data_IF_974441824037
#
_entry.id   IF_974441824037
#
_cell.length_a   1.000
_cell.length_b   1.000
_cell.length_c   1.000
_cell.angle_alpha   90.00
_cell.angle_beta   90.00
_cell.angle_gamma   90.00
#
_symmetry.space_group_name_H-M   'P 1'
#
loop_
_entity.id
_entity.type
_entity.pdbx_description
1 polymer ?
#
# COMPACT_ATOMS: atom_id res chain seq x y z
N UNK A 1 14.08 8.92 0.44
CA UNK A 1 14.54 9.53 1.51
C UNK A 1 13.95 10.05 2.79
N UNK A 2 13.55 10.61 4.09
CA UNK A 2 12.78 11.53 4.28
C UNK A 2 14.07 12.03 5.65
N UNK A 3 13.44 13.53 6.05
CA UNK A 3 13.75 13.81 6.65
C UNK A 3 12.47 13.98 8.08
N UNK A 4 12.84 13.68 9.24
CA UNK A 4 11.79 13.53 10.58
C UNK A 4 12.46 14.06 11.70
N UNK A 5 11.95 14.86 12.35
CA UNK A 5 12.63 15.54 13.91
C UNK A 5 13.87 16.21 13.55
N UNK A 6 14.23 16.75 12.38
CA UNK A 6 15.32 17.21 11.81
C UNK A 6 16.95 16.34 11.60
N UNK A 7 16.12 14.78 11.41
CA UNK A 7 16.79 14.02 10.92
C UNK A 7 16.69 13.26 9.82
N UNK A 8 17.95 13.12 8.87
CA UNK A 8 17.94 12.88 7.86
C UNK A 8 17.73 10.75 7.92
N UNK A 9 16.68 10.37 7.48
CA UNK A 9 16.60 8.80 7.53
C UNK A 9 16.26 8.27 5.76
N UNK A 10 17.42 7.30 5.89
CA UNK A 10 17.52 6.57 4.57
C UNK A 10 16.93 4.79 4.85
N UNK A 11 15.83 4.37 4.42
CA UNK A 11 14.99 3.42 4.72
C UNK A 11 15.72 1.80 3.74
N UNK A 12 15.53 2.65 2.57
CA UNK A 12 16.35 1.79 1.53
C UNK A 12 16.67 2.50 -0.21
N UNK A 13 17.02 1.91 -0.97
CA UNK A 13 17.68 2.16 -1.78
C UNK A 13 17.04 0.81 -2.90
N UNK A 14 15.85 1.73 -3.83
CA UNK A 14 14.97 1.36 -4.92
C UNK A 14 15.32 0.16 -5.31
N UNK A 15 14.96 -1.17 -5.09
CA UNK A 15 15.22 -1.75 -6.39
C UNK A 15 14.65 -2.02 -7.29
N UNK A 16 14.77 -3.08 -8.84
CA UNK A 16 14.20 -2.97 -9.70
C UNK A 16 12.39 -3.20 -9.96
N UNK A 17 12.48 -4.17 -8.15
CA UNK A 17 11.52 -5.07 -8.09
C UNK A 17 10.48 -4.09 -7.07
N UNK A 18 10.55 -2.87 -6.59
CA UNK A 18 9.99 -2.04 -5.60
C UNK A 18 9.67 -1.38 -6.82
N UNK A 19 10.28 -0.30 -7.71
CA UNK A 19 9.70 0.47 -9.24
C UNK A 19 8.67 -0.55 -9.73
N UNK A 20 9.30 -1.88 -10.46
CA UNK A 20 7.94 -2.39 -10.95
C UNK A 20 6.75 -2.32 -10.58
N UNK A 21 6.79 -3.06 -9.50
CA UNK A 21 5.56 -3.19 -8.19
C UNK A 21 4.80 -2.00 -8.24
N UNK A 22 5.14 -0.78 -7.76
CA UNK A 22 4.92 0.71 -7.31
C UNK A 22 3.99 1.22 -9.14
N UNK A 23 5.26 0.96 -9.85
CA UNK A 23 4.53 1.73 -11.01
C UNK A 23 3.04 0.52 -11.82
N UNK A 24 3.25 -0.66 -11.80
CA UNK A 24 1.98 -1.72 -11.55
C UNK A 24 1.22 -1.32 -11.37
N UNK A 25 0.85 -0.65 -9.89
CA UNK A 25 -0.34 -0.04 -9.08
C UNK A 25 -0.79 0.75 -9.78
N UNK A 26 0.18 2.52 -9.83
CA UNK A 26 -0.19 3.08 -10.78
C UNK A 26 -1.08 3.03 -11.72
N UNK A 27 -0.42 2.26 -12.60
CA UNK A 27 -1.18 1.74 -14.45
C UNK A 27 -2.61 1.14 -14.45
N UNK A 28 -2.52 0.34 -12.74
CA UNK A 28 -4.17 -0.36 -12.60
C UNK A 28 -4.62 0.41 -12.00
N UNK A 29 -4.56 1.65 -11.18
CA UNK A 29 -5.31 2.54 -10.66
C UNK A 29 -5.90 3.43 -11.69
N UNK A 30 -4.69 4.12 -12.95
CA UNK A 30 -5.05 5.01 -14.06
C UNK A 30 -6.06 4.44 -14.85
N UNK A 31 -5.82 3.06 -15.39
CA UNK A 31 -6.50 2.28 -16.54
C UNK A 31 -7.77 2.34 -15.70
N UNK A 32 -8.65 2.04 -14.17
CA UNK A 32 -9.57 1.79 -13.66
C UNK A 32 -10.26 3.26 -13.81
N UNK A 33 -9.80 4.45 -13.82
CA UNK A 33 -10.07 5.72 -13.03
C UNK A 33 -10.00 6.88 -14.21
N UNK A 34 -9.95 6.15 -15.63
CA UNK A 34 -9.67 6.78 -16.93
C UNK A 34 -8.62 7.88 -16.50
N UNK A 35 -7.87 7.75 -15.89
CA UNK A 35 -6.09 8.85 -15.37
C UNK A 35 -7.39 9.76 -15.03
N UNK A 36 -8.37 10.10 -14.35
CA UNK A 36 -8.56 11.19 -13.24
C UNK A 36 -7.91 11.18 -11.97
N UNK A 37 -7.21 10.81 -11.83
CA UNK A 37 -6.21 11.42 -10.35
C UNK A 37 -4.78 11.85 -11.37
N UNK A 38 -4.57 13.11 -10.61
CA UNK A 38 -2.62 12.93 -10.55
C UNK A 38 -1.86 11.97 -9.99
N UNK A 39 -0.97 11.48 -10.79
CA UNK A 39 0.07 10.63 -10.13
C UNK A 39 1.44 11.34 -9.79
N UNK A 40 2.34 10.65 -8.81
CA UNK A 40 4.03 11.06 -9.22
C UNK A 40 4.01 10.17 -7.90
N UNK A 41 5.91 10.00 -8.29
CA UNK A 41 7.20 9.48 -7.19
C UNK A 41 7.94 10.78 -6.80
N UNK A 42 8.64 10.09 -5.83
CA UNK A 42 9.89 11.36 -5.01
C UNK A 42 9.52 12.93 -5.16
N UNK A 43 8.49 13.57 -5.23
CA UNK A 43 7.79 14.45 -4.47
C UNK A 43 8.16 14.58 -2.62
N UNK A 44 8.80 15.36 -2.63
CA UNK A 44 8.70 15.75 -1.24
C UNK A 44 7.84 16.51 -0.78
N UNK A 45 7.02 15.47 -0.08
CA UNK A 45 5.61 16.47 0.96
C UNK A 45 6.20 16.49 2.01
N UNK A 46 5.69 17.88 2.46
CA UNK A 46 5.69 19.08 4.04
C UNK A 46 4.92 17.66 4.93
N UNK A 47 5.35 17.03 6.18
CA UNK A 47 4.49 15.84 6.70
C UNK A 47 4.21 17.00 8.07
N UNK A 48 4.87 18.08 8.44
CA UNK A 48 5.03 18.42 9.91
C UNK A 48 6.25 19.62 9.83
N UNK A 49 6.58 20.23 10.92
CA UNK A 49 7.56 20.76 11.51
C UNK A 49 8.67 19.85 11.37
N UNK A 50 9.71 20.24 10.51
CA UNK A 50 11.27 19.31 10.22
C UNK A 50 10.82 17.94 9.79
N UNK A 51 9.83 17.67 9.43
CA UNK A 51 9.36 16.36 8.71
C UNK A 51 8.93 16.65 7.55
N UNK A 52 9.79 16.36 6.60
CA UNK A 52 9.55 16.04 5.19
C UNK A 52 9.43 14.42 4.61
N UNK A 53 8.88 13.75 3.57
CA UNK A 53 8.80 12.70 3.10
C UNK A 53 8.94 12.86 1.40
N UNK A 54 9.87 12.14 0.79
CA UNK A 54 9.43 11.20 -0.45
C UNK A 54 9.09 9.97 0.14
N UNK A 55 7.56 10.26 -1.13
CA UNK A 55 6.94 8.94 -1.02
C UNK A 55 7.23 8.09 -2.10
N UNK A 56 7.25 7.10 -2.11
CA UNK A 56 7.35 6.20 -3.49
C UNK A 56 6.43 6.77 -4.11
N UNK A 57 4.75 6.48 -4.23
CA UNK A 57 3.77 7.16 -4.90
C UNK A 57 2.76 7.51 -4.24
N UNK A 58 2.19 8.13 -5.19
CA UNK A 58 1.18 9.23 -4.28
C UNK A 58 -0.32 9.81 -5.72
N UNK A 59 -1.42 9.40 -5.15
CA UNK A 59 -2.46 9.85 -5.76
C UNK A 59 -3.11 10.64 -5.30
N UNK A 60 -3.68 11.72 -5.94
CA UNK A 60 -4.72 13.06 -5.79
C UNK A 60 -5.70 13.33 -6.90
N UNK A 61 -6.52 13.21 -6.32
CA UNK A 61 -7.95 13.60 -7.24
C UNK A 61 -7.28 15.18 -7.65
N UNK A 62 -7.70 14.78 -9.09
CA UNK A 62 -7.62 16.04 -10.13
C UNK A 62 -8.38 17.33 -9.69
N UNK A 63 -9.40 17.13 -9.31
CA UNK A 63 -10.80 18.09 -9.06
C UNK A 63 -10.76 18.19 -7.81
N UNK A 64 -9.56 17.58 -6.79
CA UNK A 64 -8.93 18.53 -5.07
C UNK A 64 -8.74 19.95 -5.21
N UNK A 65 -9.72 20.91 -4.79
CA UNK A 65 -8.92 22.23 -4.88
C UNK A 65 -7.50 22.24 -3.57
N UNK A 66 -7.09 22.82 -4.27
CA UNK A 66 -5.50 23.53 -3.51
C UNK A 66 -6.25 24.73 -2.29
N UNK A 67 -5.59 23.72 -1.04
CA UNK A 67 -5.28 25.29 0.05
C UNK A 67 -5.18 27.04 -0.85
N UNK A 68 -5.93 27.77 -0.11
CA UNK A 68 -5.21 29.30 -0.15
C UNK A 68 -3.44 29.38 -0.25
N UNK A 69 -3.11 30.10 -1.27
CA UNK A 69 -1.83 30.12 -1.73
C UNK A 69 -1.22 31.22 -0.41
N UNK A 70 -0.14 30.82 0.10
CA UNK A 70 0.61 31.27 1.31
C UNK A 70 -0.50 31.05 2.64
N UNK A 71 -1.04 30.19 2.53
CA UNK A 71 -1.86 29.48 4.02
C UNK A 71 -0.57 28.66 4.71
N UNK A 72 0.21 28.02 4.22
CA UNK A 72 1.26 26.90 4.43
C UNK A 72 0.16 25.69 4.93
N UNK A 73 -0.80 25.49 4.23
CA UNK A 73 -1.20 24.48 4.83
C UNK A 73 -1.23 23.16 3.55
N UNK A 74 -0.85 23.32 2.69
CA UNK A 74 -0.16 22.44 2.11
C UNK A 74 0.74 21.74 1.73
N UNK A 75 0.96 20.21 0.97
CA UNK A 75 2.23 19.87 0.75
C UNK A 75 3.02 19.97 1.02
N UNK A 76 3.49 21.10 0.11
CA UNK A 76 4.81 21.96 -0.64
C UNK A 76 4.37 23.40 -0.37
N UNK A 77 5.52 23.86 -0.71
CA UNK A 77 5.96 25.24 -0.80
C UNK A 77 4.75 26.30 -1.91
N UNK A 78 4.15 25.54 -2.70
CA UNK A 78 3.25 26.25 -3.21
C UNK A 78 1.75 26.13 -3.25
N UNK A 79 1.50 25.55 -1.75
CA UNK A 79 0.24 25.04 -1.11
C UNK A 79 -0.41 23.92 -1.69
N UNK A 80 0.16 22.95 -2.30
CA UNK A 80 -1.13 22.55 -3.32
C UNK A 80 -1.15 21.23 -2.04
N UNK A 81 -2.91 21.00 -2.82
CA UNK A 81 -3.36 19.88 -1.84
C UNK A 81 -2.82 18.55 -1.38
N UNK A 82 -2.42 17.96 -0.66
CA UNK A 82 -2.18 16.75 -0.19
C UNK A 82 -2.92 15.60 -0.81
N UNK A 83 -2.11 14.32 -1.47
CA UNK A 83 -2.60 12.94 -1.95
C UNK A 83 -3.91 12.72 -1.05
N UNK A 84 -4.33 12.12 -1.35
CA UNK A 84 -5.56 11.23 -0.86
C UNK A 84 -5.21 9.85 -0.22
N UNK A 85 -4.19 9.53 -1.25
CA UNK A 85 -3.82 8.24 -1.05
C UNK A 85 -2.13 8.08 -1.17
N UNK A 86 -1.20 7.74 -0.42
CA UNK A 86 0.23 6.93 -0.32
C UNK A 86 0.34 5.73 -0.44
N UNK A 87 1.05 5.68 -0.99
CA UNK A 87 1.81 4.04 -1.49
C UNK A 87 2.94 4.13 -1.22
N UNK A 88 3.58 2.89 -0.14
CA UNK A 88 4.84 2.51 0.19
C UNK A 88 4.84 1.40 -0.26
N UNK A 89 6.23 0.71 -0.71
CA UNK A 89 6.92 -0.69 -1.39
C UNK A 89 7.95 -0.76 -0.29
N UNK A 90 8.12 -1.78 0.03
CA UNK A 90 8.67 -2.05 0.72
C UNK A 90 10.04 -3.37 0.16
N UNK A 91 10.68 -3.44 0.00
CA UNK A 91 11.54 -4.59 -0.06
C UNK A 91 12.87 -5.32 0.79
N UNK A 92 13.77 -4.68 0.80
CA UNK A 92 14.63 -4.51 2.26
C UNK A 92 14.26 -3.94 3.39
N UNK A 93 13.01 -3.07 3.29
CA UNK A 93 12.54 -2.22 4.68
C UNK A 93 11.53 -3.26 5.00
N UNK A 94 11.60 -2.82 6.85
CA UNK A 94 10.80 -4.00 7.15
C UNK A 94 9.01 -3.55 7.19
N UNK A 95 8.49 -5.29 7.46
CA UNK A 95 7.08 -4.79 7.22
C UNK A 95 6.66 -3.31 8.70
N UNK A 96 7.29 -3.57 9.42
CA UNK A 96 7.04 -2.80 10.76
C UNK A 96 7.54 -1.11 9.93
N UNK A 97 8.68 -1.14 10.00
CA UNK A 97 8.90 0.03 9.25
C UNK A 97 8.00 0.82 8.45
N UNK A 98 7.33 -0.06 7.40
CA UNK A 98 6.08 0.33 6.78
C UNK A 98 5.13 0.71 7.67
N UNK A 99 5.09 -0.25 8.03
CA UNK A 99 3.42 0.32 9.47
C UNK A 99 3.85 1.67 10.26
N UNK A 100 4.82 2.06 10.66
CA UNK A 100 5.21 2.86 11.19
C UNK A 100 5.05 4.47 10.62
N UNK A 101 5.44 4.06 9.21
CA UNK A 101 5.47 5.36 8.06
C UNK A 101 3.77 5.86 8.42
N UNK A 102 2.91 5.17 8.28
CA UNK A 102 1.76 5.13 8.45
C UNK A 102 1.35 6.51 9.38
N UNK A 103 1.71 6.81 10.76
CA UNK A 103 1.66 7.65 11.66
C UNK A 103 2.01 8.73 11.38
N UNK A 104 3.22 9.15 10.13
CA UNK A 104 3.57 10.37 9.77
C UNK A 104 2.55 10.77 8.49
N UNK A 105 1.87 10.15 7.48
CA UNK A 105 0.94 10.69 6.61
C UNK A 105 -0.52 10.81 7.39
N UNK A 106 -0.45 10.34 8.65
CA UNK A 106 -2.58 10.25 9.13
C UNK A 106 -2.27 11.53 10.56
N UNK A 107 -1.12 12.22 10.19
CA UNK A 107 -0.91 13.39 11.61
C UNK A 107 -1.82 14.57 11.06
N UNK A 108 -2.32 15.15 11.91
CA UNK A 108 -3.00 16.44 11.92
C UNK A 108 -2.49 17.30 11.26
N UNK A 109 -1.63 17.15 10.54
CA UNK A 109 -1.09 18.07 9.59
C UNK A 109 -1.43 17.92 8.37
N UNK A 110 -1.79 16.52 8.07
CA UNK A 110 -2.22 16.53 6.14
C UNK A 110 -3.37 15.61 6.20
N UNK A 111 -3.98 16.24 4.99
CA UNK A 111 -5.20 15.49 4.72
C UNK A 111 -5.50 13.97 4.06
N UNK A 112 -4.70 13.66 4.02
CA UNK A 112 -3.91 12.41 3.28
C UNK A 112 -4.90 11.19 4.27
N UNK A 113 -5.87 10.46 2.94
CA UNK A 113 -7.17 9.25 3.77
C UNK A 113 -6.73 8.17 3.97
N UNK A 114 -5.58 7.68 2.79
CA UNK A 114 -5.31 6.28 2.37
C UNK A 114 -3.80 5.95 2.72
N UNK A 115 -3.27 5.00 3.44
CA UNK A 115 -2.17 4.30 3.08
C UNK A 115 -2.12 2.81 2.81
N UNK A 116 -1.33 2.47 1.58
CA UNK A 116 -1.19 1.70 1.03
C UNK A 116 0.21 1.02 1.08
N UNK A 117 0.12 -0.07 2.00
CA UNK A 117 1.83 -1.03 2.40
C UNK A 117 1.75 -1.61 1.57
N UNK A 118 2.63 -2.02 0.60
CA UNK A 118 3.12 -3.45 0.27
C UNK A 118 4.38 -3.46 0.42
N UNK A 119 4.85 -4.73 1.31
CA UNK A 119 5.95 -5.45 1.74
C UNK A 119 6.22 -7.24 0.29
N UNK A 120 7.35 -6.58 0.22
CA UNK A 120 8.10 -8.00 -1.03
C UNK A 120 8.86 -8.63 0.11
N UNK A 121 9.00 -9.84 0.32
CA UNK A 121 9.81 -10.93 1.12
C UNK A 121 11.00 -11.22 -0.22
N UNK A 122 11.86 -11.30 0.39
CA UNK A 122 13.13 -12.35 -0.58
C UNK A 122 12.44 -13.65 -1.27
N UNK A 123 12.76 -13.98 -2.80
CA UNK A 123 12.21 -15.27 -3.61
C UNK A 123 13.02 -16.41 -2.10
N UNK A 124 12.34 -17.88 -1.86
CA UNK A 124 12.92 -18.56 -1.84
C UNK A 124 12.83 -20.00 -2.21
N UNK A 125 14.23 -20.29 -2.62
CA UNK A 125 14.43 -21.33 -3.53
C UNK A 125 14.30 -22.51 -3.12
N UNK A 126 13.61 -23.91 -3.11
CA UNK A 126 14.14 -25.16 -2.94
C UNK A 126 14.75 -25.79 -3.88
N UNK A 127 15.70 -25.67 -3.01
CA UNK A 127 17.22 -26.57 -3.77
C UNK A 127 17.01 -27.99 -3.91
N UNK A 128 16.18 -28.86 -3.62
CA UNK A 128 15.45 -29.83 -4.12
C UNK A 128 15.15 -29.71 -5.40
N UNK A 129 13.66 -29.16 -5.48
CA UNK A 129 12.96 -29.10 -6.28
C UNK A 129 13.21 -28.07 -7.39
N UNK A 130 13.96 -27.03 -7.06
CA UNK A 130 14.78 -25.69 -7.43
C UNK A 130 13.25 -25.02 -8.28
N UNK A 131 12.20 -25.11 -6.99
CA UNK A 131 10.70 -24.52 -7.60
C UNK A 131 11.28 -23.02 -6.26
N UNK A 132 10.95 -22.36 -7.22
CA UNK A 132 10.91 -20.68 -6.52
C UNK A 132 10.14 -20.21 -5.75
N UNK A 133 9.56 -19.92 -4.46
CA UNK A 133 8.64 -19.15 -3.87
C UNK A 133 8.57 -17.84 -3.27
N UNK A 134 7.46 -17.07 -3.50
CA UNK A 134 7.21 -15.46 -2.66
C UNK A 134 6.09 -15.51 -1.71
N UNK A 135 6.48 -14.49 -0.71
CA UNK A 135 5.69 -14.26 0.00
C UNK A 135 5.42 -12.56 -0.29
N UNK A 136 4.31 -11.85 -0.30
CA UNK A 136 3.85 -10.72 -0.30
C UNK A 136 2.79 -10.55 0.86
N UNK A 137 2.83 -9.00 1.40
CA UNK A 137 1.87 -8.26 1.93
C UNK A 137 1.11 -7.35 1.54
N UNK A 138 0.05 -7.11 1.60
CA UNK A 138 -0.80 -5.70 1.42
C UNK A 138 -1.03 -5.59 2.20
N UNK A 139 -1.13 -4.39 3.16
CA UNK A 139 -1.86 -3.50 4.35
C UNK A 139 -2.17 -2.20 4.39
N UNK A 140 -3.56 -2.07 3.90
CA UNK A 140 -4.77 -0.98 3.94
C UNK A 140 -4.84 -0.25 4.98
N UNK A 141 -4.72 1.32 5.36
CA UNK A 141 -5.15 2.08 6.19
C UNK A 141 -5.94 3.01 5.99
N UNK A 142 -6.90 3.25 6.33
CA UNK A 142 -8.08 4.36 6.56
C UNK A 142 -7.91 4.85 7.60
N UNK A 143 -7.47 6.79 7.17
CA UNK A 143 -7.68 7.61 8.49
C UNK A 143 -9.31 7.98 8.83
N UNK A 144 -10.47 7.49 8.20
CA UNK A 144 -11.55 7.32 9.00
C UNK A 144 -12.11 6.03 9.91
N UNK A 145 -11.66 5.04 9.95
CA UNK A 145 -10.86 4.27 11.10
C UNK A 145 -11.42 4.32 12.24
N UNK A 146 -11.70 3.58 13.34
CA UNK A 146 -11.74 4.51 14.52
C UNK A 146 -10.27 3.70 15.02
N UNK A 147 -9.50 3.11 14.40
CA UNK A 147 -7.94 2.52 14.41
C UNK A 147 -7.05 3.10 13.89
N UNK A 148 -6.98 4.14 13.32
CA UNK A 148 -6.62 4.75 12.04
C UNK A 148 -5.15 4.16 11.79
N UNK A 149 -4.07 3.88 12.71
CA UNK A 149 -2.96 2.89 12.86
C UNK A 149 -2.81 2.03 12.79
N UNK A 150 -3.95 1.13 12.89
CA UNK A 150 -3.96 -0.38 12.88
C UNK A 150 -5.20 -0.63 11.19
N UNK A 151 -3.90 -2.00 10.47
CA UNK A 151 -4.59 -1.66 9.20
C UNK A 151 -6.03 -2.45 9.13
N UNK A 152 -6.83 -1.94 8.22
CA UNK A 152 -8.17 -2.22 8.16
C UNK A 152 -8.36 -3.19 7.60
N UNK A 153 -7.37 -3.34 6.60
CA UNK A 153 -7.38 -5.47 5.96
C UNK A 153 -5.99 -5.01 5.27
N UNK A 154 -5.44 -6.45 5.78
CA UNK A 154 -4.26 -7.14 4.95
C UNK A 154 -4.47 -8.27 4.20
N UNK A 155 -3.75 -8.75 3.18
CA UNK A 155 -4.13 -9.48 2.39
C UNK A 155 -2.30 -10.02 2.39
N UNK A 156 -2.23 -11.29 2.79
CA UNK A 156 -0.86 -12.09 2.22
C UNK A 156 -1.31 -12.45 0.69
N UNK A 157 0.06 -12.65 -0.43
CA UNK A 157 -0.56 -13.18 -1.56
C UNK A 157 0.67 -13.67 -2.41
N UNK A 158 0.49 -14.10 -3.35
CA UNK A 158 2.11 -14.88 -3.66
C UNK A 158 1.72 -16.49 -4.02
N UNK A 159 3.37 -17.26 -3.79
CA UNK A 159 3.07 -18.36 -4.14
C UNK A 159 3.56 -19.49 -2.61
N UNK A 160 3.86 -18.65 -1.73
CA UNK A 160 3.88 -19.47 -0.30
C UNK A 160 3.90 -18.56 0.88
N UNK A 161 3.47 -19.29 1.89
CA UNK A 161 2.73 -18.27 3.18
C UNK A 161 3.87 -17.99 3.57
N UNK A 162 3.17 -16.66 4.30
CA UNK A 162 4.19 -15.47 5.54
C UNK A 162 4.54 -16.20 6.27
N UNK A 163 6.27 -16.27 6.80
CA UNK A 163 6.68 -16.59 7.87
C UNK A 163 5.78 -16.57 9.31
N UNK A 164 6.39 -17.34 10.08
CA UNK A 164 5.41 -17.05 11.70
C UNK A 164 5.81 -15.72 12.38
N UNK A 165 6.74 -15.01 11.73
CA UNK A 165 7.42 -14.18 12.41
C UNK A 165 6.85 -12.92 11.75
N UNK A 166 6.50 -12.81 10.68
CA UNK A 166 5.66 -11.72 10.14
C UNK A 166 4.62 -11.79 10.58
N UNK A 167 3.64 -13.50 10.52
CA UNK A 167 2.04 -13.39 10.82
C UNK A 167 2.05 -12.84 12.55
N UNK A 168 3.14 -13.06 13.68
CA UNK A 168 3.40 -12.75 14.60
C UNK A 168 3.07 -11.01 14.49
N UNK A 169 4.10 -10.07 13.93
CA UNK A 169 4.27 -9.11 13.63
C UNK A 169 2.74 -8.40 13.23
N UNK A 170 2.23 -9.11 12.48
CA UNK A 170 1.06 -8.32 11.56
C UNK A 170 -0.29 -8.34 12.89
N UNK A 171 -0.15 -9.53 13.82
CA UNK A 171 -1.76 -9.84 14.80
C UNK A 171 -1.16 -9.13 15.85
N UNK A 172 0.23 -9.24 16.26
CA UNK A 172 0.33 -9.00 17.72
C UNK A 172 0.82 -7.87 17.63
N UNK A 173 1.92 -7.22 16.82
CA UNK A 173 2.62 -6.06 16.93
C UNK A 173 2.20 -4.61 16.21
N UNK A 174 1.53 -5.06 14.80
CA UNK A 174 0.93 -4.01 14.10
C UNK A 174 -1.11 -3.64 14.64
N UNK A 175 -1.30 -4.97 15.57
CA UNK A 175 -2.93 -5.48 16.22
C UNK A 175 -3.77 -5.27 15.39
N UNK A 176 -3.48 -6.17 13.81
CA UNK A 176 -4.71 -6.79 13.14
C UNK A 176 -5.35 -7.84 13.80
N UNK A 177 -7.23 -7.04 13.59
CA UNK A 177 -7.81 -8.06 13.61
C UNK A 177 -7.68 -9.89 12.95
N UNK A 178 -7.79 -10.90 13.61
CA UNK A 178 -7.81 -12.07 12.96
C UNK A 178 -8.36 -11.94 11.55
N UNK A 179 -9.47 -11.33 11.36
CA UNK A 179 -10.83 -11.13 10.13
C UNK A 179 -10.27 -10.40 9.36
N UNK A 180 -9.52 -9.62 9.89
CA UNK A 180 -8.98 -8.42 8.91
C UNK A 180 -7.57 -8.89 8.32
N UNK A 181 -7.06 -10.11 8.69
CA UNK A 181 -5.78 -10.65 7.61
C UNK A 181 -6.35 -11.52 7.42
N UNK A 182 -6.58 -12.00 5.48
CA UNK A 182 -6.99 -13.08 5.12
C UNK A 182 -5.71 -13.20 3.81
N UNK A 183 -5.54 -14.62 2.88
CA UNK A 183 -4.88 -14.69 1.88
C UNK A 183 -3.63 -15.93 2.20
N UNK A 184 -3.02 -16.12 1.26
CA UNK A 184 -1.69 -17.26 1.21
C UNK A 184 -1.62 -17.57 2.83
N UNK A 185 -1.32 -18.65 3.43
CA UNK A 185 -0.84 -18.54 4.65
C UNK A 185 -2.08 -18.43 5.91
N UNK A 186 -3.16 -18.71 5.38
CA UNK A 186 -4.55 -18.02 6.11
C UNK A 186 -5.64 -18.96 5.75
N UNK A 187 -6.16 -19.77 6.91
CA UNK A 187 -7.55 -20.38 6.61
C UNK A 187 -8.49 -19.21 5.78
N UNK A 188 -9.30 -20.26 4.63
CA UNK A 188 -10.79 -19.32 4.62
C UNK A 188 -11.90 -19.87 4.71
N UNK A 189 -12.53 -18.64 5.65
CA UNK A 189 -13.97 -19.76 5.94
C UNK A 189 -15.00 -19.88 5.31
N UNK A 190 -14.81 -19.25 3.82
CA UNK A 190 -15.85 -19.69 2.89
C UNK A 190 -15.28 -21.43 2.62
N UNK A 191 -14.29 -21.94 2.23
CA UNK A 191 -13.97 -22.90 1.47
C UNK A 191 -13.45 -24.16 3.24
N UNK A 192 -14.15 -24.23 3.70
CA UNK A 192 -14.26 -25.67 4.85
C UNK A 192 -12.75 -25.21 5.72
N UNK A 193 -12.26 -24.08 5.61
CA UNK A 193 -11.05 -23.26 6.56
C UNK A 193 -10.03 -23.95 5.91
N UNK A 194 -10.16 -24.76 4.74
CA UNK A 194 -8.91 -25.02 3.92
C UNK A 194 -7.86 -23.27 3.79
N UNK A 195 -6.88 -23.34 3.99
CA UNK A 195 -5.67 -21.94 3.28
C UNK A 195 -6.35 -21.77 1.67
N UNK A 196 -5.86 -20.07 1.86
CA UNK A 196 -6.11 -19.65 0.54
C UNK A 196 -5.52 -20.34 -0.21
N UNK A 197 -5.94 -20.36 -1.52
CA UNK A 197 -5.14 -21.06 -2.32
C UNK A 197 -3.84 -19.96 -3.10
N UNK A 198 -2.67 -20.36 -3.36
CA UNK A 198 -1.35 -19.45 -4.29
C UNK A 198 -1.78 -18.72 -5.36
N UNK A 199 -1.44 -17.88 -5.13
CA UNK A 199 -1.63 -17.06 -6.87
C UNK A 199 -1.82 -17.52 -7.91
N UNK A 200 -0.77 -18.79 -8.02
CA UNK A 200 -0.62 -19.26 -9.36
C UNK A 200 -1.63 -20.32 -9.55
N UNK A 201 -2.35 -20.52 -9.06
CA UNK A 201 -3.18 -21.59 -8.92
C UNK A 201 -4.98 -20.90 -9.53
N UNK A 202 -5.41 -21.57 -10.47
CA UNK A 202 -6.57 -21.23 -11.16
C UNK A 202 -7.91 -21.44 -10.06
N UNK A 203 -9.13 -20.92 -10.07
CA UNK A 203 -9.70 -19.51 -10.75
C UNK A 203 -9.41 -18.53 -9.51
N UNK A 204 -8.52 -18.00 -8.52
CA UNK A 204 -7.86 -17.37 -7.58
C UNK A 204 -8.25 -16.12 -7.43
N UNK A 205 -8.92 -15.51 -8.92
CA UNK A 205 -9.52 -14.08 -9.08
C UNK A 205 -10.19 -13.39 -7.99
N UNK A 206 -11.03 -13.52 -7.43
CA UNK A 206 -12.01 -12.98 -6.03
C UNK A 206 -11.55 -12.74 -4.87
N UNK A 207 -10.37 -13.99 -4.45
CA UNK A 207 -9.51 -13.61 -3.20
C UNK A 207 -8.36 -12.83 -2.83
N UNK A 208 -7.93 -12.24 -3.94
CA UNK A 208 -6.85 -11.27 -3.62
C UNK A 208 -7.73 -9.88 -4.06
N UNK A 209 -8.66 -9.48 -3.89
CA UNK A 209 -8.76 -8.01 -4.54
C UNK A 209 -8.96 -7.42 -3.28
N UNK A 210 -8.24 -6.57 -2.63
CA UNK A 210 -8.15 -5.58 -2.43
C UNK A 210 -9.14 -4.19 -1.96
N UNK A 211 -10.02 -4.49 -1.58
CA UNK A 211 -10.95 -2.84 -1.66
C UNK A 211 -10.53 -1.61 -0.96
N UNK A 212 -10.41 -0.60 -2.47
CA UNK A 212 -9.26 0.75 -1.53
C UNK A 212 -11.31 1.58 -1.74
N UNK A 213 -11.76 2.25 -0.81
CA UNK A 213 -12.60 2.75 -0.65
C UNK A 213 -13.39 4.24 -1.40
N UNK A 214 -13.78 4.63 -2.47
CA UNK A 214 -14.55 5.50 -3.20
C UNK A 214 -13.98 6.36 -2.25
N UNK A 215 -15.10 6.84 -1.44
CA UNK A 215 -15.35 8.14 -0.53
C UNK A 215 -13.52 8.66 0.23
N UNK A 216 -13.22 7.68 0.71
CA UNK A 216 -11.53 8.03 0.72
C UNK A 216 -10.93 8.64 -0.08
N UNK A 217 -10.73 8.27 -1.11
CA UNK A 217 -10.04 8.21 -2.07
C UNK A 217 -10.10 9.96 -2.67
N UNK A 218 -11.24 9.79 -3.11
CA UNK A 218 -12.17 11.41 -3.63
C UNK A 218 -12.45 12.38 -2.59
N UNK A 219 -11.81 12.12 -1.17
CA UNK A 219 -12.04 12.70 -0.22
C UNK A 219 -11.90 14.46 -0.41
N UNK A 220 -12.52 15.33 -0.53
CA UNK A 220 -12.24 17.02 -0.26
C UNK A 220 -12.73 17.23 -2.30
N UNK A 221 -13.42 16.34 -2.56
CA UNK A 221 -14.09 16.46 -4.36
C UNK A 221 -15.29 16.60 -4.22
N UNK A 222 -16.07 17.58 -4.86
CA UNK A 222 -17.27 18.01 -4.56
C UNK A 222 -17.87 16.69 -5.59
N UNK A 223 -19.24 16.54 -4.89
CA UNK A 223 -20.11 15.26 -4.51
C UNK A 223 -20.65 15.17 -6.09
N UNK A 224 -21.26 16.00 -7.07
CA UNK A 224 -21.08 15.50 -8.14
C UNK A 224 -20.37 15.04 -9.21
N UNK A 225 -19.05 14.83 -8.82
CA UNK A 225 -17.77 13.90 -9.86
C UNK A 225 -16.89 13.15 -8.67
N UNK A 226 -18.60 11.95 -8.19
CA UNK A 226 -17.67 11.01 -7.44
C UNK A 226 -17.54 9.70 -8.11
N UNK A 227 -17.05 8.92 -8.66
CA UNK A 227 -17.24 7.42 -9.16
C UNK A 227 -17.09 6.30 -7.70
N UNK A 228 -17.64 5.24 -8.41
CA UNK A 228 -17.30 4.32 -7.14
C UNK A 228 -15.86 3.69 -6.82
N UNK A 229 -16.03 3.36 -5.49
CA UNK A 229 -14.67 2.75 -4.88
C UNK A 229 -13.98 1.66 -6.17
N UNK A 230 -12.23 1.73 -5.53
CA UNK A 230 -11.40 0.50 -6.54
C UNK A 230 -11.67 -0.87 -6.09
N UNK A 231 -11.33 -1.71 -7.24
CA UNK A 231 -11.51 -3.23 -6.52
C UNK A 231 -9.64 -3.34 -6.93
N UNK A 232 -8.84 -3.36 -6.26
CA UNK A 232 -7.41 -3.87 -6.84
C UNK A 232 -7.15 -4.85 -6.68
N UNK A 233 -6.94 -5.28 -7.68
CA UNK A 233 -6.67 -6.89 -7.83
C UNK A 233 -4.70 -6.92 -7.65
N UNK A 234 -4.52 -7.65 -6.44
CA UNK A 234 -3.11 -8.02 -6.08
C UNK A 234 -2.66 -9.26 -6.93
N UNK A 235 -3.03 -9.96 -7.52
CA UNK A 235 -2.74 -10.89 -8.41
C UNK A 235 -1.66 -10.16 -9.91
N UNK A 236 -2.19 -9.42 -9.98
CA UNK A 236 -1.45 -8.54 -11.22
C UNK A 236 -0.48 -7.76 -10.61
N UNK A 237 -0.40 -7.76 -9.42
CA UNK A 237 1.01 -6.94 -9.12
C UNK A 237 2.04 -8.33 -8.36
N UNK A 238 1.06 -9.65 -7.97
CA UNK A 238 2.27 -10.88 -8.30
C UNK A 238 2.71 -11.19 -9.83
N UNK A 239 1.52 -11.05 -10.62
CA UNK A 239 2.27 -11.58 -12.37
C UNK A 239 3.48 -10.99 -12.65
N UNK A 240 3.78 -9.51 -11.65
CA UNK A 240 5.14 -9.00 -12.37
C UNK A 240 6.28 -9.73 -12.05
N UNK A 241 6.31 -10.88 -10.54
CA UNK A 241 7.57 -11.41 -10.26
C UNK A 241 7.38 -12.84 -11.55
N UNK A 242 6.40 -13.22 -11.67
CA UNK A 242 6.29 -14.67 -12.18
C UNK A 242 6.81 -14.70 -13.89
N UNK A 243 6.69 -13.50 -14.22
CA UNK A 243 7.74 -13.07 -15.53
C UNK A 243 8.88 -13.30 -15.24
N UNK A 244 9.56 -12.96 -14.47
CA UNK A 244 10.91 -12.56 -13.83
C UNK A 244 11.81 -13.62 -13.47
N UNK A 245 10.68 -14.42 -12.09
CA UNK A 245 11.32 -15.63 -11.72
C UNK A 245 10.80 -16.71 -12.45
N UNK A 246 11.56 -17.84 -13.29
CA UNK A 246 10.51 -18.77 -13.67
C UNK A 246 10.32 -19.73 -12.57
N UNK A 247 9.04 -19.13 -12.25
CA UNK A 247 8.48 -19.89 -10.79
C UNK A 247 7.96 -21.24 -11.32
#
# INVERSE_FOLDING_TARGET
>A
MYLHNGNIIIYEVPSFVHGVTAGRILVLMGGWNNWDFAYGTEATMILGPNTAKESDFWVRPRHLPDPPIGSGLGADRNDKAYPTMMIEVGFSQSLLDLHRKTALYFSPRTTIQIVLAIKIFGVRTDPNTNTSTIALIAALYLRTSATPLIPTSVISFGTADPDANTVNCIINQMGVPPGSFTGVGRPDPNNNNNNFPPCNAPPNLPDYQMNIPGPELYNGVPVHRLPQGLLLDLIWIFGTFEMKFRI
#
